data_IF_169393876319
#
_entry.id   IF_169393876319
#
_cell.length_a   1.000
_cell.length_b   1.000
_cell.length_c   1.000
_cell.angle_alpha   90.00
_cell.angle_beta   90.00
_cell.angle_gamma   90.00
#
_symmetry.space_group_name_H-M   'P 1'
#
loop_
_entity.id
_entity.type
_entity.pdbx_description
1 polymer ?
#
# COMPACT_ATOMS: atom_id res chain seq x y z
N UNK A 1 11.89 8.33 27.31
CA UNK A 1 11.37 9.74 26.95
C UNK A 1 9.87 9.72 26.61
N UNK A 2 9.12 10.40 27.00
CA UNK A 2 7.65 11.33 26.28
C UNK A 2 7.22 10.89 25.63
N UNK A 3 6.42 10.07 24.45
CA UNK A 3 6.03 10.64 23.42
C UNK A 3 5.54 11.58 22.83
N UNK A 4 5.67 11.98 21.58
CA UNK A 4 6.05 13.72 21.39
C UNK A 4 4.12 13.04 20.32
N UNK A 5 3.42 13.27 21.43
CA UNK A 5 2.00 13.66 20.92
C UNK A 5 1.72 14.87 19.49
N UNK A 6 2.31 15.38 18.58
CA UNK A 6 2.12 16.13 17.91
C UNK A 6 2.82 15.30 16.28
N UNK A 7 2.03 16.17 15.34
CA UNK A 7 2.35 15.77 13.94
C UNK A 7 1.22 14.07 13.64
N UNK A 8 1.41 14.18 12.52
CA UNK A 8 0.57 12.97 11.79
C UNK A 8 0.97 11.33 12.71
N UNK A 9 2.41 11.19 13.22
CA UNK A 9 2.94 10.04 13.63
C UNK A 9 2.13 10.11 15.31
N UNK A 10 2.21 10.73 16.06
CA UNK A 10 1.33 11.52 17.78
C UNK A 10 0.20 10.59 17.42
N UNK A 11 -0.95 10.76 16.10
CA UNK A 11 -2.32 10.61 16.07
C UNK A 11 -2.24 8.94 15.77
N UNK A 12 -1.13 8.02 14.93
CA UNK A 12 -1.75 7.50 14.42
C UNK A 12 -0.37 5.98 15.53
N UNK A 13 0.19 6.65 16.38
CA UNK A 13 1.13 5.23 17.05
C UNK A 13 0.42 4.54 17.82
N UNK A 14 -0.99 5.22 18.52
CA UNK A 14 -2.06 4.48 19.31
C UNK A 14 -2.33 3.73 18.69
N UNK A 15 -2.69 3.45 17.34
CA UNK A 15 -3.21 2.67 16.61
C UNK A 15 -2.29 1.29 16.57
N UNK A 16 -1.29 1.68 16.01
CA UNK A 16 0.50 0.91 15.80
C UNK A 16 0.02 -0.15 17.36
N UNK A 17 0.30 0.72 18.07
CA UNK A 17 0.59 -0.09 19.40
C UNK A 17 -0.71 -1.04 19.98
N UNK A 18 -1.92 -0.49 19.23
CA UNK A 18 -3.22 -1.27 19.58
C UNK A 18 -2.93 -2.57 18.66
N UNK A 19 -2.95 -2.51 17.29
CA UNK A 19 -2.19 -3.64 16.66
C UNK A 19 -1.55 -4.65 17.34
N UNK A 20 -0.11 -4.40 17.59
CA UNK A 20 0.72 -5.14 17.94
C UNK A 20 0.20 -5.93 19.46
N UNK A 21 -0.60 -5.53 20.05
CA UNK A 21 -1.29 -5.82 21.89
C UNK A 21 -2.42 -6.88 21.04
N UNK A 22 -2.92 -6.36 20.20
CA UNK A 22 -4.43 -7.42 19.61
C UNK A 22 -3.88 -8.62 18.57
N UNK A 23 -2.86 -8.21 17.91
CA UNK A 23 -2.11 -9.71 17.01
C UNK A 23 -1.03 -10.21 17.50
N UNK A 24 -0.39 -9.86 18.53
CA UNK A 24 1.04 -10.29 19.36
C UNK A 24 1.90 -10.13 18.58
N UNK A 25 1.89 -9.39 17.52
CA UNK A 25 2.75 -9.27 16.29
C UNK A 25 4.26 -9.08 17.10
N UNK A 26 5.51 -9.71 16.26
CA UNK A 26 6.88 -8.92 17.42
C UNK A 26 7.29 -7.79 16.96
N UNK A 27 7.73 -6.94 17.66
CA UNK A 27 8.01 -5.52 17.39
C UNK A 27 9.23 -5.20 16.29
N UNK A 28 9.57 -6.16 15.81
CA UNK A 28 10.36 -5.80 14.12
C UNK A 28 9.63 -5.55 13.09
N UNK A 29 8.64 -6.10 13.31
CA UNK A 29 7.75 -6.39 11.97
C UNK A 29 7.58 -4.95 11.15
N UNK A 30 7.49 -3.63 11.61
CA UNK A 30 7.44 -2.36 11.22
C UNK A 30 9.14 -1.94 10.78
N UNK A 31 10.04 -2.74 11.41
CA UNK A 31 11.80 -2.37 10.57
C UNK A 31 11.66 -3.58 9.25
N UNK A 32 10.99 -4.74 9.32
CA UNK A 32 11.34 -5.66 7.99
C UNK A 32 10.26 -4.87 6.26
N UNK A 33 9.28 -3.80 6.98
CA UNK A 33 8.88 -3.72 5.83
C UNK A 33 8.90 -2.37 5.69
N UNK A 34 9.95 -1.78 6.27
CA UNK A 34 10.87 -0.27 6.01
C UNK A 34 12.00 -0.88 5.77
N UNK A 35 12.59 -1.76 6.11
CA UNK A 35 13.47 -2.62 4.65
C UNK A 35 13.03 -3.14 3.88
N UNK A 36 12.49 -3.78 3.58
CA UNK A 36 11.65 -3.99 1.83
C UNK A 36 11.23 -2.76 1.14
N UNK A 37 10.77 -2.20 1.76
CA UNK A 37 10.25 -0.94 0.83
C UNK A 37 11.68 -0.08 0.43
N UNK A 38 12.70 0.35 1.38
CA UNK A 38 13.72 0.49 0.89
C UNK A 38 14.56 0.41 -0.22
N UNK A 39 14.95 -0.89 -0.04
CA UNK A 39 15.19 -2.08 -1.71
C UNK A 39 14.42 -1.55 -2.50
N UNK A 40 13.39 -1.85 -2.68
CA UNK A 40 12.14 -1.84 -3.50
C UNK A 40 12.58 -0.53 -4.55
N UNK A 41 12.50 0.89 -3.21
CA UNK A 41 12.70 2.01 -4.20
C UNK A 41 14.04 2.05 -4.84
N UNK A 42 15.24 0.88 -4.94
CA UNK A 42 16.38 1.24 -5.62
C UNK A 42 16.28 0.80 -6.83
N UNK A 43 15.16 0.51 -7.38
CA UNK A 43 14.67 -0.17 -8.66
C UNK A 43 13.62 0.83 -9.10
N UNK A 44 12.97 1.81 -8.14
CA UNK A 44 12.40 2.55 -8.84
C UNK A 44 13.18 4.34 -9.18
N UNK A 45 13.48 4.45 -10.58
CA UNK A 45 13.82 5.55 -11.09
C UNK A 45 13.16 6.80 -10.22
N UNK A 46 12.08 7.23 -9.98
CA UNK A 46 11.50 7.97 -9.51
C UNK A 46 11.49 7.99 -7.81
N UNK A 47 11.93 7.14 -6.97
CA UNK A 47 11.85 6.93 -6.00
C UNK A 47 12.84 8.64 -5.20
N UNK A 48 12.17 9.01 -4.43
CA UNK A 48 13.16 10.15 -3.42
C UNK A 48 13.83 9.25 -2.81
N UNK A 49 13.71 8.39 -2.05
CA UNK A 49 14.66 7.85 -1.25
C UNK A 49 15.62 7.03 -1.91
N UNK A 50 16.44 6.86 -2.39
CA UNK A 50 17.28 5.61 -2.68
C UNK A 50 18.45 4.93 -1.55
N UNK A 51 18.40 4.39 -0.57
CA UNK A 51 19.37 4.08 0.59
C UNK A 51 19.98 2.82 0.21
N UNK A 52 20.96 2.26 -0.31
CA UNK A 52 20.91 1.12 -0.57
C UNK A 52 21.37 0.39 0.69
N UNK A 53 21.92 1.19 1.71
CA UNK A 53 22.52 0.26 3.02
C UNK A 53 21.33 0.42 3.90
N UNK A 54 20.25 0.20 3.38
CA UNK A 54 19.50 0.36 4.73
C UNK A 54 18.92 -0.99 5.05
N UNK A 55 19.06 -1.71 6.54
CA UNK A 55 18.98 -3.31 6.84
C UNK A 55 17.43 -3.20 7.79
N UNK A 56 16.96 -3.92 8.48
CA UNK A 56 16.15 -3.89 9.26
C UNK A 56 17.13 -3.45 11.05
N UNK A 57 18.16 -4.23 11.11
CA UNK A 57 19.26 -3.70 11.53
C UNK A 57 19.31 -1.81 12.01
N UNK A 58 19.46 -1.41 11.38
CA UNK A 58 19.70 0.13 11.00
C UNK A 58 18.29 0.75 10.87
N UNK A 59 17.27 0.10 10.76
CA UNK A 59 15.83 0.83 10.98
C UNK A 59 15.61 0.69 12.47
N UNK A 60 16.12 -0.78 13.22
CA UNK A 60 15.66 -0.81 14.42
C UNK A 60 16.73 0.17 15.50
N UNK A 61 17.93 0.87 14.93
CA UNK A 61 18.70 1.46 16.00
C UNK A 61 18.45 2.13 15.35
N UNK A 62 17.52 3.18 14.32
CA UNK A 62 16.90 4.64 14.38
C UNK A 62 16.61 4.91 14.96
N UNK A 63 16.25 6.11 15.40
CA UNK A 63 15.92 7.06 16.70
C UNK A 63 14.36 6.84 16.75
N UNK A 64 13.57 6.85 18.07
CA UNK A 64 12.10 6.07 17.94
C UNK A 64 11.51 7.85 18.36
N UNK A 65 10.70 7.84 17.16
CA UNK A 65 9.76 9.54 17.26
C UNK A 65 8.56 9.46 17.77
N UNK A 66 7.97 7.89 17.70
CA UNK A 66 6.57 7.91 18.30
C UNK A 66 6.55 6.46 18.63
N UNK A 67 6.56 6.25 20.15
CA UNK A 67 6.83 4.79 20.82
C UNK A 67 5.64 3.63 19.52
N UNK A 68 5.73 2.81 19.14
CA UNK A 68 6.79 2.13 19.07
C UNK A 68 7.34 2.71 17.57
N UNK A 69 7.10 3.71 16.90
CA UNK A 69 7.25 3.63 15.55
C UNK A 69 8.87 4.77 15.21
N UNK A 70 10.07 4.22 14.63
CA UNK A 70 11.60 4.85 14.38
C UNK A 70 10.96 5.90 13.47
N UNK A 71 11.98 6.24 13.05
CA UNK A 71 12.04 7.58 11.92
C UNK A 71 12.74 6.51 10.99
N UNK A 72 13.18 5.75 10.49
CA UNK A 72 13.56 5.03 8.91
C UNK A 72 12.18 3.87 8.60
N UNK A 73 11.00 3.95 9.97
CA UNK A 73 9.75 3.52 9.51
C UNK A 73 8.66 4.26 9.28
N UNK A 74 9.09 6.27 8.70
CA UNK A 74 8.24 7.02 8.06
C UNK A 74 8.52 7.42 6.86
N UNK A 75 7.75 7.75 6.20
CA UNK A 75 7.52 8.37 4.88
C UNK A 75 8.44 9.57 5.41
N UNK A 76 9.05 10.47 3.79
CA UNK A 76 10.27 11.37 3.69
C UNK A 76 8.55 12.45 3.40
N UNK A 77 9.19 13.91 3.76
CA UNK A 77 8.55 14.87 3.03
C UNK A 77 9.13 14.70 1.52
N UNK A 78 8.15 15.10 0.68
CA UNK A 78 8.42 14.72 -1.16
C UNK A 78 7.84 15.54 -1.74
N UNK A 79 8.39 16.43 -3.09
CA UNK A 79 7.86 17.22 -3.66
C UNK A 79 7.44 15.81 -5.08
N UNK A 80 6.18 16.31 -5.97
CA UNK A 80 5.50 15.16 -7.13
C UNK A 80 4.87 15.41 -7.32
N UNK A 81 4.77 15.17 -8.91
CA UNK A 81 3.05 15.00 -9.65
C UNK A 81 2.67 13.85 -10.39
N UNK A 82 1.97 13.18 -10.34
CA UNK A 82 1.62 12.30 -10.99
C UNK A 82 0.15 12.79 -12.10
N UNK A 83 0.12 12.17 -13.43
CA UNK A 83 -1.01 12.31 -14.25
C UNK A 83 -1.38 10.91 -14.52
N UNK A 84 -2.83 10.69 -14.74
CA UNK A 84 -2.94 9.25 -15.37
C UNK A 84 -4.14 9.80 -16.80
N UNK A 85 -4.34 9.42 -17.91
CA UNK A 85 -5.00 9.02 -18.57
C UNK A 85 -5.91 8.05 -19.09
N UNK A 86 -7.09 8.55 -18.80
CA UNK A 86 -8.54 7.80 -18.52
C UNK A 86 -9.42 7.46 -19.84
N UNK A 87 -9.01 6.73 -20.74
CA UNK A 87 -10.10 6.77 -21.95
C UNK A 87 -11.04 5.72 -22.19
N UNK A 88 -12.21 5.73 -22.90
CA UNK A 88 -13.41 4.68 -23.06
C UNK A 88 -12.69 3.81 -24.17
N UNK A 89 -12.97 2.30 -23.75
CA UNK A 89 -12.24 1.30 -24.80
C UNK A 89 -12.17 1.71 -26.34
N UNK A 90 -13.15 2.43 -26.62
CA UNK A 90 -13.46 2.89 -28.18
C UNK A 90 -12.60 3.59 -28.67
N UNK A 91 -12.17 4.37 -27.36
CA UNK A 91 -10.94 5.49 -27.83
C UNK A 91 -9.61 4.77 -27.76
N UNK A 92 -9.52 3.75 -27.24
CA UNK A 92 -8.14 2.77 -27.01
C UNK A 92 -8.20 1.86 -27.96
N UNK A 93 -9.46 1.45 -29.04
CA UNK A 93 -9.37 0.85 -29.88
C UNK A 93 -8.90 1.92 -31.11
N UNK A 94 -9.23 2.90 -30.96
CA UNK A 94 -8.71 4.15 -32.12
C UNK A 94 -7.82 4.51 -32.16
N UNK A 95 -6.55 3.99 -31.08
CA UNK A 95 -4.86 4.56 -30.70
C UNK A 95 -3.94 3.70 -30.94
N UNK A 96 -3.02 3.99 -31.00
CA UNK A 96 -1.72 3.15 -31.06
C UNK A 96 -1.50 2.32 -30.00
N UNK A 97 -2.16 2.24 -28.80
CA UNK A 97 -1.62 1.99 -27.36
C UNK A 97 -2.40 0.85 -27.23
N UNK A 98 -0.99 -0.42 -27.33
CA UNK A 98 -1.17 -2.04 -27.38
C UNK A 98 -1.51 -2.94 -26.04
N UNK A 99 -1.03 -2.30 -24.96
CA UNK A 99 -1.59 -3.35 -23.54
C UNK A 99 -2.21 -2.13 -22.51
N UNK A 100 -3.41 -1.27 -22.84
CA UNK A 100 -3.83 -0.47 -21.33
C UNK A 100 -3.93 -0.93 -19.93
N UNK A 101 -4.00 -0.74 -19.41
CA UNK A 101 -4.29 -1.00 -18.00
C UNK A 101 -5.59 -1.02 -17.80
N UNK A 102 -6.58 -1.80 -17.72
CA UNK A 102 -8.05 -2.08 -18.08
C UNK A 102 -8.46 -1.72 -16.34
N UNK A 103 -9.14 -0.89 -16.12
CA UNK A 103 -10.13 -0.85 -14.60
C UNK A 103 -11.48 -1.79 -14.76
N UNK A 104 -11.08 -3.18 -13.98
CA UNK A 104 -11.79 -3.98 -13.47
C UNK A 104 -13.04 -3.11 -12.42
N UNK A 105 -12.16 -2.31 -11.56
CA UNK A 105 -13.32 -1.45 -10.71
C UNK A 105 -12.49 -0.64 -9.80
N UNK A 106 -13.39 0.08 -9.30
CA UNK A 106 -12.93 1.50 -8.60
C UNK A 106 -13.95 1.66 -7.37
N UNK A 107 -13.95 1.82 -6.10
CA UNK A 107 -14.58 2.11 -5.37
C UNK A 107 -13.56 3.21 -3.95
N UNK A 108 -14.67 3.68 -3.87
CA UNK A 108 -14.35 4.67 -2.54
C UNK A 108 -15.63 5.03 -1.51
N UNK A 109 -14.54 4.33 0.05
CA UNK A 109 -15.64 4.73 1.26
C UNK A 109 -15.00 5.24 1.94
N UNK A 110 -16.09 6.30 2.99
CA UNK A 110 -15.90 7.38 4.03
C UNK A 110 -16.24 6.25 5.35
N UNK A 111 -15.39 7.00 6.43
CA UNK A 111 -15.94 7.20 8.16
C UNK A 111 -15.86 7.86 8.54
N UNK A 112 -16.83 8.43 9.80
CA UNK A 112 -16.38 9.65 10.75
C UNK A 112 -15.41 9.74 11.17
N UNK A 113 -14.44 10.66 11.38
CA UNK A 113 -12.79 10.06 12.35
C UNK A 113 -13.04 9.72 13.84
N UNK A 114 -13.84 10.48 14.17
CA UNK A 114 -13.93 10.54 16.13
C UNK A 114 -15.36 9.53 16.18
N UNK A 115 -16.25 8.93 15.27
CA UNK A 115 -17.23 8.10 16.03
C UNK A 115 -16.85 6.85 17.32
N UNK A 116 -17.48 7.29 18.23
CA UNK A 116 -17.08 6.61 19.62
C UNK A 116 -17.31 5.10 19.60
N UNK A 117 -17.45 3.93 18.22
CA UNK A 117 -17.22 2.94 17.71
C UNK A 117 -16.38 2.62 17.23
N UNK A 118 -16.01 3.41 15.81
CA UNK A 118 -14.65 3.44 15.51
C UNK A 118 -13.66 2.61 15.89
N UNK A 119 -13.52 1.42 14.85
CA UNK A 119 -12.23 0.84 14.90
C UNK A 119 -10.95 1.41 14.27
N UNK A 120 -10.15 2.02 14.78
CA UNK A 120 -9.24 3.09 14.34
C UNK A 120 -7.78 1.53 14.26
N UNK A 121 -7.76 0.44 14.20
CA UNK A 121 -7.04 -0.51 14.02
C UNK A 121 -7.15 -1.27 12.50
N UNK A 122 -8.44 -1.24 12.28
CA UNK A 122 -9.33 -1.61 11.21
C UNK A 122 -10.53 -0.82 10.71
N UNK A 123 -10.33 -0.17 9.86
CA UNK A 123 -11.55 0.61 9.07
C UNK A 123 -12.38 0.17 8.87
N UNK A 124 -13.64 0.32 9.35
CA UNK A 124 -14.91 -0.18 8.66
C UNK A 124 -15.09 0.22 7.00
N UNK A 125 -14.82 1.80 6.69
CA UNK A 125 -14.26 1.88 5.46
C UNK A 125 -14.18 1.41 4.62
N UNK A 126 -12.65 0.99 4.90
CA UNK A 126 -11.41 0.37 4.36
C UNK A 126 -12.32 -1.49 3.82
N UNK A 127 -12.24 -1.60 4.34
CA UNK A 127 -13.52 -3.13 4.69
C UNK A 127 -14.30 -3.34 3.65
N UNK A 128 -15.15 -2.35 3.49
CA UNK A 128 -15.96 -2.64 2.62
C UNK A 128 -15.97 -1.55 1.45
N UNK A 129 -14.64 -0.87 1.06
CA UNK A 129 -14.36 -0.20 0.24
C UNK A 129 -13.63 -1.75 -0.67
N UNK A 130 -12.62 -2.66 0.11
CA UNK A 130 -12.55 -3.88 -0.59
C UNK A 130 -13.14 -5.05 -0.73
N UNK A 131 -14.41 -5.10 -0.38
CA UNK A 131 -15.05 -5.93 -0.41
C UNK A 131 -15.99 -5.62 -1.51
N UNK A 132 -16.74 -4.19 -1.88
CA UNK A 132 -17.12 -4.04 -3.01
C UNK A 132 -16.71 -3.60 -4.00
N UNK A 133 -15.36 -3.99 -3.68
CA UNK A 133 -14.29 -3.54 -5.25
C UNK A 133 -13.92 -5.10 -5.98
N UNK A 134 -13.72 -6.12 -4.90
CA UNK A 134 -13.68 -7.29 -5.29
C UNK A 134 -14.84 -7.93 -6.07
N UNK A 135 -16.55 -7.59 -5.49
CA UNK A 135 -17.04 -8.12 -5.93
C UNK A 135 -17.75 -7.34 -7.24
N UNK A 136 -17.30 -5.91 -7.35
CA UNK A 136 -16.75 -5.48 -9.06
C UNK A 136 -16.51 -5.72 -9.96
N UNK A 137 -14.52 -6.31 -9.42
CA UNK A 137 -13.98 -6.81 -10.24
C UNK A 137 -14.14 -8.70 -10.39
N UNK A 138 -15.00 -9.21 -9.64
CA UNK A 138 -15.33 -10.71 -9.87
C UNK A 138 -14.37 -11.70 -8.89
N UNK A 139 -13.28 -11.28 -8.07
CA UNK A 139 -12.65 -11.59 -7.06
C UNK A 139 -13.18 -12.12 -5.87
N UNK A 140 -13.16 -13.26 -5.75
CA UNK A 140 -13.60 -13.91 -4.08
C UNK A 140 -12.13 -14.81 -3.79
N UNK A 141 -11.37 -14.47 -3.97
CA UNK A 141 -10.00 -14.70 -3.23
C UNK A 141 -8.59 -14.17 -3.21
N UNK A 142 -8.67 -12.67 -2.63
CA UNK A 142 -7.98 -11.40 -3.46
C UNK A 142 -6.52 -11.73 -3.28
N UNK A 143 -5.53 -13.15 -1.91
CA UNK A 143 -4.57 -12.95 -2.66
C UNK A 143 -3.91 -14.25 -3.54
N UNK A 144 -5.29 -14.76 -3.73
CA UNK A 144 -4.81 -15.63 -4.74
C UNK A 144 -5.19 -15.40 -6.30
N UNK A 145 -6.02 -14.27 -6.94
CA UNK A 145 -6.71 -13.98 -7.80
C UNK A 145 -5.43 -12.38 -7.71
N UNK A 146 -5.19 -11.81 -7.38
CA UNK A 146 -4.45 -9.82 -7.43
C UNK A 146 -2.62 -10.76 -6.79
N UNK A 147 -1.82 -10.20 -8.09
CA UNK A 147 -0.65 -10.71 -8.38
C UNK A 147 0.58 -9.65 -7.59
N UNK A 148 -0.16 -8.60 -7.46
CA UNK A 148 0.41 -7.33 -6.93
C UNK A 148 -0.68 -6.45 -6.02
N UNK A 149 0.25 -5.30 -5.29
CA UNK A 149 -0.47 -4.16 -4.81
C UNK A 149 0.58 -2.78 -4.50
N UNK A 150 -0.22 -1.70 -4.79
CA UNK A 150 0.87 -0.76 -4.44
C UNK A 150 -0.58 -0.09 -3.13
N UNK A 151 -0.06 0.42 -1.95
CA UNK A 151 -0.76 0.59 -0.80
C UNK A 151 -0.35 1.26 -0.56
N UNK A 152 -0.60 2.24 -0.01
CA UNK A 152 -0.43 3.63 0.79
C UNK A 152 -0.25 3.72 2.35
N UNK A 153 1.16 3.56 2.62
CA UNK A 153 1.69 3.08 3.99
C UNK A 153 3.07 4.33 4.28
N UNK A 154 2.43 5.23 4.91
CA UNK A 154 2.81 6.11 5.37
C UNK A 154 3.46 6.03 6.88
N UNK A 155 3.52 4.75 7.34
CA UNK A 155 4.25 4.32 8.76
C UNK A 155 4.12 2.93 8.25
N UNK A 156 5.42 2.42 8.18
CA UNK A 156 6.25 0.84 7.97
C UNK A 156 4.53 -0.32 8.40
N UNK A 157 4.21 0.06 9.97
CA UNK A 157 3.14 -0.51 10.67
C UNK A 157 1.81 -1.21 10.04
N UNK A 158 1.26 0.36 9.31
CA UNK A 158 0.00 -0.17 8.13
C UNK A 158 0.50 -1.08 6.74
N UNK A 159 1.57 -1.45 6.20
CA UNK A 159 0.98 -2.71 5.49
C UNK A 159 0.73 -3.58 6.44
N UNK A 160 1.25 -4.27 7.79
CA UNK A 160 0.57 -5.61 7.75
C UNK A 160 -1.07 -5.48 8.27
N UNK A 161 -1.19 -4.25 8.98
CA UNK A 161 -2.87 -3.45 9.27
C UNK A 161 -3.32 -3.78 7.97
N UNK A 162 -3.18 -3.43 6.75
CA UNK A 162 -4.18 -3.16 5.31
C UNK A 162 -3.59 -4.50 4.71
N UNK A 163 -2.81 -5.29 5.14
CA UNK A 163 -3.27 -6.84 4.69
C UNK A 163 -4.36 -7.43 5.49
N UNK A 164 -4.70 -7.06 6.35
CA UNK A 164 -6.00 -7.53 7.54
C UNK A 164 -7.44 -6.57 6.81
N UNK A 165 -7.16 -5.54 6.66
CA UNK A 165 -8.10 -4.52 6.33
C UNK A 165 -8.82 -4.61 4.53
N UNK A 166 -7.62 -5.01 4.04
CA UNK A 166 -7.75 -5.15 2.52
C UNK A 166 -8.44 -6.61 1.91
N UNK A 167 -8.16 -7.64 3.37
CA UNK A 167 -8.70 -8.96 2.91
C UNK A 167 -7.61 -10.10 2.56
N UNK A 168 -6.46 -9.77 2.37
CA UNK A 168 -5.53 -10.21 2.07
C UNK A 168 -4.97 -11.15 3.33
N UNK A 169 -5.12 -11.07 4.26
CA UNK A 169 -4.72 -11.68 5.48
C UNK A 169 -5.97 -12.03 6.28
N UNK A 170 -6.48 -13.08 7.35
CA UNK A 170 -7.06 -13.07 8.74
C UNK A 170 -6.68 -11.92 9.53
N UNK A 171 -7.64 -11.54 10.18
CA UNK A 171 -7.49 -10.49 11.45
C UNK A 171 -6.53 -10.90 12.30
N UNK A 172 -5.58 -10.39 12.56
CA UNK A 172 -4.07 -10.52 13.70
C UNK A 172 -2.70 -11.00 12.90
N UNK A 173 -3.26 -11.76 11.57
CA UNK A 173 -2.24 -12.84 10.70
C UNK A 173 -1.60 -11.81 9.66
N UNK A 174 -1.98 -10.37 9.55
CA UNK A 174 -0.93 -9.63 8.48
C UNK A 174 0.17 -10.02 8.36
N UNK A 175 0.95 -9.67 10.06
CA UNK A 175 2.53 -9.51 10.51
C UNK A 175 2.73 -10.93 9.61
N UNK A 176 2.44 -11.99 10.09
CA UNK A 176 2.87 -13.35 9.35
C UNK A 176 3.24 -13.45 8.11
N UNK A 177 2.33 -12.91 7.13
CA UNK A 177 2.69 -12.69 5.59
C UNK A 177 4.06 -11.70 5.60
N UNK A 178 4.10 -10.65 6.10
CA UNK A 178 5.59 -9.84 6.20
C UNK A 178 6.49 -10.44 6.93
N UNK A 179 6.43 -11.02 8.04
CA UNK A 179 7.82 -11.65 8.82
C UNK A 179 7.71 -13.23 7.56
N UNK A 180 7.26 -13.51 7.04
CA UNK A 180 7.46 -14.98 5.88
C UNK A 180 7.90 -14.39 4.64
N UNK A 181 7.85 -12.83 4.37
CA UNK A 181 9.04 -12.43 3.49
C UNK A 181 7.60 -12.28 1.88
N UNK A 182 6.52 -12.46 2.27
CA UNK A 182 5.56 -12.85 1.51
C UNK A 182 5.17 -11.84 0.60
N UNK A 183 5.59 -10.43 1.18
CA UNK A 183 5.20 -8.90 0.78
C UNK A 183 6.65 -8.67 -0.44
N UNK A 184 7.11 -9.51 -0.41
CA UNK A 184 8.49 -8.57 -1.08
C UNK A 184 7.84 -9.34 -2.90
N UNK A 185 9.07 -8.61 -3.70
CA UNK A 185 9.22 -8.91 -5.04
C UNK A 185 9.33 -10.69 -5.15
N UNK A 186 8.28 -11.22 -5.33
CA UNK A 186 8.32 -12.82 -5.66
C UNK A 186 7.82 -13.24 -4.43
N UNK A 187 7.62 -12.77 -3.73
CA UNK A 187 6.49 -13.58 -3.06
C UNK A 187 4.88 -13.49 -3.23
N UNK A 188 4.34 -14.34 -2.10
CA UNK A 188 2.85 -14.69 -2.40
C UNK A 188 1.72 -13.40 -2.86
N UNK A 189 2.13 -12.21 -2.83
CA UNK A 189 1.40 -10.54 -2.61
C UNK A 189 2.44 -9.56 -2.81
N UNK A 190 3.04 -9.04 -3.55
CA UNK A 190 4.00 -8.40 -3.44
C UNK A 190 3.69 -6.87 -3.35
N UNK A 191 4.04 -6.16 -2.23
CA UNK A 191 3.32 -4.95 -2.03
C UNK A 191 4.57 -3.99 -1.98
N UNK A 192 4.30 -2.86 -2.56
CA UNK A 192 4.88 -1.89 -2.58
C UNK A 192 6.01 -1.76 -3.38
N UNK A 193 6.14 -2.16 -4.58
CA UNK A 193 7.10 -2.94 -5.55
C UNK A 193 8.18 -1.51 -5.75
N UNK A 194 7.25 -0.49 -5.93
CA UNK A 194 7.87 1.25 -6.20
C UNK A 194 8.45 1.71 -5.10
N UNK A 195 8.95 0.86 -4.12
CA UNK A 195 9.08 1.54 -2.61
C UNK A 195 8.16 2.26 -1.89
N UNK A 196 7.72 1.79 -2.45
CA UNK A 196 5.86 2.68 -2.13
C UNK A 196 5.46 4.02 -1.14
N UNK A 197 5.28 4.66 -0.04
CA UNK A 197 5.05 5.76 0.49
C UNK A 197 6.28 5.91 1.24
N UNK A 198 6.76 5.12 2.19
CA UNK A 198 7.62 4.70 2.56
C UNK A 198 8.90 5.74 2.02
N UNK A 199 9.20 5.18 0.44
CA UNK A 199 10.27 6.07 -0.08
C UNK A 199 9.95 7.36 -1.07
N UNK A 200 8.35 7.29 -1.12
CA UNK A 200 8.13 9.24 -2.00
C UNK A 200 6.56 9.05 -1.24
N UNK A 201 6.57 10.15 -0.69
CA UNK A 201 5.55 11.16 -0.55
C UNK A 201 4.71 12.33 -0.85
N UNK A 202 4.58 12.70 -2.21
CA UNK A 202 4.27 14.05 -2.19
C UNK A 202 2.63 13.83 -2.26
N UNK A 203 2.58 14.17 -0.58
CA UNK A 203 0.76 13.81 -0.09
C UNK A 203 0.03 13.82 -1.12
N UNK A 204 -0.60 15.20 -2.24
CA UNK A 204 -0.96 15.46 -2.92
C UNK A 204 -1.83 14.52 -3.87
N UNK A 205 -0.16 14.03 -4.55
CA UNK A 205 0.05 12.55 -5.64
C UNK A 205 0.12 11.36 -4.95
N UNK A 206 -0.21 11.37 -3.89
CA UNK A 206 0.68 9.95 -3.26
C UNK A 206 -0.67 8.86 -4.05
N UNK A 207 -1.83 9.13 -3.62
CA UNK A 207 -2.59 7.79 -3.97
C UNK A 207 -2.96 7.88 -5.05
N UNK A 208 -2.46 8.77 -6.89
CA UNK A 208 -2.22 8.59 -8.17
C UNK A 208 -1.19 7.98 -8.40
N UNK A 209 0.04 8.31 -7.45
CA UNK A 209 1.52 7.29 -8.17
C UNK A 209 0.36 5.77 -7.78
N UNK A 210 0.39 5.51 -6.77
CA UNK A 210 -0.11 3.80 -6.62
C UNK A 210 -0.81 3.57 -7.58
N UNK A 211 -1.80 3.85 -8.09
CA UNK A 211 -2.57 3.86 -8.89
C UNK A 211 -2.05 3.75 -10.15
N UNK A 212 -0.99 4.72 -10.44
CA UNK A 212 -0.31 4.52 -11.93
C UNK A 212 0.75 3.24 -11.71
N UNK A 213 1.59 3.16 -10.38
CA UNK A 213 2.81 1.99 -10.10
C UNK A 213 1.21 0.49 -10.46
N UNK A 214 0.79 0.40 -10.02
CA UNK A 214 -0.68 -0.89 -10.40
C UNK A 214 -0.88 -0.74 -11.68
N UNK A 215 -1.09 0.60 -12.26
CA UNK A 215 -1.36 0.58 -13.94
C UNK A 215 -0.09 -0.08 -14.56
N UNK A 216 0.77 0.34 -14.49
CA UNK A 216 2.17 -0.33 -15.21
C UNK A 216 3.00 -1.76 -14.99
N UNK A 217 2.64 -1.97 -13.74
CA UNK A 217 2.50 -3.57 -13.59
C UNK A 217 1.77 -4.57 -14.65
N UNK A 218 0.48 -4.22 -14.98
CA UNK A 218 -0.08 -4.47 -15.61
C UNK A 218 -0.42 -4.84 -17.03
N UNK A 219 0.09 -3.90 -17.57
CA UNK A 219 1.30 -2.76 -18.35
C UNK A 219 2.41 -3.81 -19.12
N UNK A 220 3.07 -4.10 -18.23
CA UNK A 220 4.50 -4.70 -18.52
C UNK A 220 5.75 -3.42 -18.95
N UNK A 221 5.34 -2.69 -18.32
CA UNK A 221 5.96 -1.12 -18.02
C UNK A 221 6.45 -0.37 -16.77
N UNK A 222 6.68 -1.17 -15.88
CA UNK A 222 7.37 -1.29 -14.47
C UNK A 222 8.76 -1.07 -14.27
N UNK A 223 9.26 -1.44 -15.58
CA UNK A 223 11.13 -1.86 -15.40
C UNK A 223 11.42 -2.36 -14.54
N UNK A 224 12.68 -2.10 -13.14
CA UNK A 224 13.57 -2.69 -12.32
C UNK A 224 12.19 -3.62 -11.78
N UNK A 225 11.38 -3.01 -11.04
CA UNK A 225 10.11 -3.35 -10.08
C UNK A 225 8.89 -4.31 -10.60
N UNK A 226 8.97 -4.37 -11.87
CA UNK A 226 8.08 -5.72 -12.31
C UNK A 226 8.03 -6.62 -12.03
N UNK A 227 6.86 -7.10 -11.41
CA UNK A 227 6.03 -8.46 -11.03
C UNK A 227 5.94 -9.24 -12.16
N UNK A 228 6.47 -10.52 -12.09
CA UNK A 228 6.38 -11.61 -13.24
C UNK A 228 5.33 -11.91 -13.71
N UNK A 229 5.02 -11.79 -14.80
CA UNK A 229 3.72 -12.15 -15.06
C UNK A 229 2.10 -11.51 -14.48
N UNK A 230 2.12 -10.21 -14.10
CA UNK A 230 1.20 -9.51 -13.38
C UNK A 230 0.39 -9.06 -13.99
N UNK A 231 -1.18 -9.86 -13.86
CA UNK A 231 -2.21 -9.81 -14.37
C UNK A 231 -3.14 -8.95 -14.26
N UNK A 232 -3.17 -9.05 -12.77
CA UNK A 232 -4.24 -8.14 -11.96
C UNK A 232 -3.46 -7.42 -10.91
N UNK A 233 -3.33 -6.09 -10.49
CA UNK A 233 -2.61 -5.08 -9.94
C UNK A 233 -4.16 -4.33 -9.03
N UNK A 234 -3.80 -4.08 -7.75
CA UNK A 234 -4.39 -3.24 -6.90
C UNK A 234 -3.41 -1.81 -6.78
N UNK A 235 -4.33 -0.94 -6.62
CA UNK A 235 -3.97 0.28 -6.05
C UNK A 235 -4.84 0.96 -4.90
N UNK A 236 -4.19 1.48 -4.16
CA UNK A 236 -4.21 1.70 -2.61
C UNK A 236 -4.35 3.20 -2.14
N UNK A 237 -5.33 4.18 -1.95
CA UNK A 237 -5.07 5.25 -1.23
C UNK A 237 -5.89 5.10 0.12
N UNK A 238 -5.35 6.02 0.82
CA UNK A 238 -6.16 6.86 1.90
C UNK A 238 -5.93 8.04 2.56
N UNK A 239 -6.62 8.67 3.51
CA UNK A 239 -6.43 9.77 3.71
C UNK A 239 -7.12 10.16 4.89
N UNK A 240 -6.70 11.74 6.08
CA UNK A 240 -7.06 11.64 7.20
C UNK A 240 -6.83 10.69 8.01
N UNK A 241 -7.62 10.42 9.42
CA UNK A 241 -7.26 9.79 10.66
C UNK A 241 -7.50 8.47 9.91
N UNK A 242 -7.01 7.77 9.08
CA UNK A 242 -7.33 5.86 7.97
C UNK A 242 -9.51 6.23 7.72
N UNK A 243 -9.32 7.57 6.86
CA UNK A 243 -10.83 7.50 7.29
C UNK A 243 -11.75 7.70 6.05
N UNK A 244 -10.69 7.69 4.79
CA UNK A 244 -11.16 7.99 3.30
C UNK A 244 -10.40 6.85 2.86
N UNK A 245 -11.60 5.89 1.78
CA UNK A 245 -10.06 5.10 1.32
C UNK A 245 -10.81 4.70 -0.31
N UNK A 246 -9.86 4.88 -1.01
CA UNK A 246 -9.78 5.01 -2.33
C UNK A 246 -9.25 4.47 -2.94
N UNK A 247 -9.67 3.07 -4.01
CA UNK A 247 -8.98 1.75 -4.54
C UNK A 247 -9.85 1.46 -5.93
N UNK A 248 -8.41 0.71 -6.84
CA UNK A 248 -8.61 0.35 -7.83
C UNK A 248 -8.18 -1.13 -8.45
N UNK A 249 -9.09 -1.89 -9.19
CA UNK A 249 -8.38 -2.70 -9.66
C UNK A 249 -8.24 -2.68 -10.90
N UNK A 250 -7.22 -2.95 -12.04
CA UNK A 250 -6.52 -2.98 -12.75
C UNK A 250 -6.31 -4.56 -13.30
N UNK A 251 -6.15 -4.65 -14.47
CA UNK A 251 -5.87 -5.84 -15.16
C UNK A 251 -5.08 -5.89 -16.68
N UNK A 252 -4.72 -6.84 -17.47
CA UNK A 252 -4.01 -6.88 -18.30
C UNK A 252 -5.15 -7.25 -19.41
N UNK A 253 -5.91 -7.77 -18.94
CA UNK A 253 -6.80 -8.18 -19.92
C UNK A 253 -8.39 -7.53 -19.60
N UNK A 254 -9.43 -7.24 -20.70
CA UNK A 254 -10.55 -6.30 -20.55
C UNK A 254 -11.23 -7.21 -19.84
N UNK A 255 -12.16 -6.55 -18.71
CA UNK A 255 -13.49 -7.03 -17.81
C UNK A 255 -14.34 -7.80 -18.93
N UNK A 256 -14.68 -8.62 -18.02
CA UNK A 256 -15.58 -9.75 -18.91
C UNK A 256 -17.07 -9.23 -18.67
N UNK A 257 -17.11 -7.93 -18.17
CA UNK A 257 -18.90 -7.92 -17.33
C UNK A 257 -19.37 -6.14 -18.40
#
# INVERSE_FOLDING_TARGET
IMPVHAGAGGYFAPHVRSYIRRSGAPTHIGAIVAAKDRQNALLNPYAHLQNPDTTVESVLASTMLWDPIRYDETCPSSDGACALVIASESAVAKSDIKNPAWIHGTQMRSEPTTASERDQVNPQAGRVASAALYKQAGITNPIEEIDCAEVYVPFSWFEPMWLENLGFAALGDGWKLTEAGETAIGGKIPFNMSGGVLSSNPIGASGMIRFAEASLQVMGEAGEHQVENARKAMGHAYGGGSQFFAMWLVGSDKPSN
#
